data_IF_359314163122
#
_entry.id   IF_359314163122
#
_cell.length_a   1.000
_cell.length_b   1.000
_cell.length_c   1.000
_cell.angle_alpha   90.00
_cell.angle_beta   90.00
_cell.angle_gamma   90.00
#
_symmetry.space_group_name_H-M   'P 1'
#
loop_
_entity.id
_entity.type
_entity.pdbx_description
1 polymer ?
#
# COMPACT_ATOMS: atom_id res chain seq x y z
N UNK A 1 -21.90 -13.79 -22.78
CA UNK A 1 -21.57 -12.85 -22.43
C UNK A 1 -21.41 -11.61 -23.58
N UNK A 2 -22.52 -10.19 -23.76
CA UNK A 2 -22.58 -9.55 -24.23
C UNK A 2 -21.08 -8.89 -24.44
N UNK A 3 -20.81 -8.15 -25.76
CA UNK A 3 -19.70 -7.24 -26.11
C UNK A 3 -19.52 -5.75 -25.24
N UNK A 4 -20.80 -5.16 -25.18
CA UNK A 4 -20.83 -4.21 -24.11
C UNK A 4 -19.89 -4.70 -23.07
N UNK A 5 -20.14 -5.63 -22.37
CA UNK A 5 -19.90 -6.12 -20.73
C UNK A 5 -18.31 -6.36 -21.02
N UNK A 6 -17.80 -7.02 -21.70
CA UNK A 6 -16.35 -7.49 -22.31
C UNK A 6 -15.74 -6.10 -22.59
N UNK A 7 -16.19 -5.27 -23.42
CA UNK A 7 -15.37 -3.81 -23.18
C UNK A 7 -15.46 -3.19 -22.37
N UNK A 8 -16.69 -2.67 -21.48
CA UNK A 8 -16.58 -2.24 -20.16
C UNK A 8 -15.66 -2.62 -19.24
N UNK A 9 -15.33 -4.21 -18.98
CA UNK A 9 -14.35 -4.89 -18.18
C UNK A 9 -13.10 -4.35 -18.74
N UNK A 10 -12.59 -4.58 -20.20
CA UNK A 10 -11.52 -3.87 -20.34
C UNK A 10 -10.71 -2.59 -20.43
N UNK A 11 -11.77 -1.78 -20.43
CA UNK A 11 -11.85 -0.22 -20.37
C UNK A 11 -11.45 -0.36 -18.86
N UNK A 12 -11.63 -0.60 -17.89
CA UNK A 12 -10.83 -0.73 -16.73
C UNK A 12 -9.34 -0.69 -16.48
N UNK A 13 -8.73 -1.65 -17.69
CA UNK A 13 -7.40 -1.77 -17.16
C UNK A 13 -7.01 -3.00 -15.97
N UNK A 14 -8.02 -3.70 -15.09
CA UNK A 14 -8.31 -3.96 -13.61
C UNK A 14 -7.59 -5.54 -13.97
N UNK A 15 -8.59 -6.34 -15.28
CA UNK A 15 -7.77 -7.59 -15.71
C UNK A 15 -7.80 -7.50 -17.10
N UNK A 16 -6.81 -7.94 -16.86
CA UNK A 16 -6.05 -8.15 -18.28
C UNK A 16 -6.70 -9.64 -19.77
N UNK A 17 -7.60 -9.48 -20.09
CA UNK A 17 -8.66 -9.72 -21.29
C UNK A 17 -7.45 -10.83 -22.26
N UNK A 18 -6.22 -10.50 -22.40
CA UNK A 18 -5.62 -11.51 -23.18
C UNK A 18 -5.66 -13.11 -22.13
N UNK A 19 -5.39 -13.13 -21.00
CA UNK A 19 -5.59 -13.99 -20.28
C UNK A 19 -6.80 -14.37 -19.95
N UNK A 20 -7.36 -13.73 -19.48
CA UNK A 20 -9.09 -14.18 -18.77
C UNK A 20 -9.70 -14.81 -19.63
N UNK A 21 -9.75 -14.50 -20.83
CA UNK A 21 -10.24 -14.80 -22.43
C UNK A 21 -10.38 -16.12 -22.13
N UNK A 22 -9.00 -16.79 -21.99
CA UNK A 22 -8.65 -18.21 -21.91
C UNK A 22 -9.75 -18.96 -20.90
N UNK A 23 -9.67 -18.02 -19.79
CA UNK A 23 -10.98 -18.92 -18.82
C UNK A 23 -12.37 -18.98 -19.03
N UNK A 24 -12.42 -17.90 -19.70
CA UNK A 24 -14.01 -17.65 -20.16
C UNK A 24 -14.12 -18.54 -21.74
N UNK A 25 -13.09 -18.81 -22.09
CA UNK A 25 -13.29 -19.25 -23.24
C UNK A 25 -13.90 -21.34 -23.00
N UNK A 26 -12.92 -21.47 -21.96
CA UNK A 26 -13.60 -23.01 -21.19
C UNK A 26 -15.08 -23.05 -21.14
N UNK A 27 -15.95 -21.81 -20.92
CA UNK A 27 -17.45 -21.78 -20.04
C UNK A 27 -18.57 -22.13 -21.37
N UNK A 28 -17.45 -22.69 -22.66
CA UNK A 28 -17.97 -23.32 -23.98
C UNK A 28 -18.49 -24.69 -23.44
N UNK A 29 -17.67 -25.38 -22.43
CA UNK A 29 -17.29 -26.76 -22.53
C UNK A 29 -18.27 -27.08 -20.86
N UNK A 30 -18.19 -26.36 -20.09
CA UNK A 30 -18.75 -25.90 -18.73
C UNK A 30 -19.20 -24.42 -18.63
N UNK A 31 -20.42 -24.27 -18.75
CA UNK A 31 -20.69 -23.42 -18.38
C UNK A 31 -20.74 -22.96 -16.89
N UNK A 32 -20.77 -21.78 -16.26
CA UNK A 32 -20.11 -20.79 -15.59
C UNK A 32 -18.88 -21.31 -14.81
N UNK A 33 -17.67 -22.30 -15.57
CA UNK A 33 -16.55 -22.63 -15.02
C UNK A 33 -15.67 -21.10 -14.50
N UNK A 34 -15.99 -19.80 -15.37
CA UNK A 34 -15.26 -18.85 -15.17
C UNK A 34 -15.50 -18.41 -14.11
N UNK A 35 -16.35 -18.02 -13.40
CA UNK A 35 -16.83 -17.27 -12.91
C UNK A 35 -17.18 -18.22 -11.48
N UNK A 36 -16.69 -19.68 -11.32
CA UNK A 36 -16.88 -20.10 -10.27
C UNK A 36 -15.23 -20.03 -9.80
N UNK A 37 -14.33 -20.01 -10.77
CA UNK A 37 -12.92 -20.05 -10.80
C UNK A 37 -12.89 -18.50 -10.05
N UNK A 38 -13.25 -17.10 -10.29
CA UNK A 38 -13.28 -15.89 -9.49
C UNK A 38 -13.69 -16.03 -8.18
N UNK A 39 -14.87 -16.64 -8.23
CA UNK A 39 -15.46 -16.55 -6.68
C UNK A 39 -14.38 -17.97 -5.67
N UNK A 40 -14.48 -18.62 -6.02
CA UNK A 40 -12.96 -19.36 -5.67
C UNK A 40 -11.97 -18.73 -5.56
N UNK A 41 -11.43 -17.41 -6.15
CA UNK A 41 -10.41 -16.62 -6.04
C UNK A 41 -10.58 -15.87 -4.72
N UNK A 42 -11.83 -15.08 -4.92
CA UNK A 42 -12.06 -14.20 -4.04
C UNK A 42 -12.59 -14.79 -2.14
N UNK A 43 -12.49 -16.29 -2.48
CA UNK A 43 -12.96 -16.38 -0.88
C UNK A 43 -11.40 -16.66 -0.53
N UNK A 44 -10.52 -17.19 -1.68
CA UNK A 44 -8.55 -17.01 -1.25
C UNK A 44 -7.81 -15.52 -0.72
N UNK A 45 -8.45 -14.43 -1.78
CA UNK A 45 -7.89 -12.98 -0.98
C UNK A 45 -8.70 -13.09 0.26
N UNK A 46 -10.14 -13.24 0.80
CA UNK A 46 -10.70 -12.35 1.77
C UNK A 46 -9.70 -13.68 2.83
N UNK A 47 -9.44 -14.57 2.58
CA UNK A 47 -8.86 -15.54 3.90
C UNK A 47 -7.56 -14.88 3.70
N UNK A 48 -6.37 -15.62 2.54
CA UNK A 48 -5.35 -14.70 2.85
C UNK A 48 -5.05 -13.01 3.79
N UNK A 49 -5.45 -12.26 2.51
CA UNK A 49 -5.58 -11.04 3.73
C UNK A 49 -5.89 -11.10 5.21
N UNK A 50 -6.45 -11.84 5.86
CA UNK A 50 -6.54 -12.08 7.11
C UNK A 50 -5.60 -12.75 7.60
N UNK A 51 -4.89 -13.88 6.96
CA UNK A 51 -3.42 -14.43 7.39
C UNK A 51 -2.33 -13.46 7.30
N UNK A 52 -2.10 -12.25 6.08
CA UNK A 52 -1.19 -11.61 6.18
C UNK A 52 -1.55 -10.49 7.25
N UNK A 53 -2.29 -9.81 7.69
CA UNK A 53 -2.95 -8.80 8.83
C UNK A 53 -1.96 -9.66 10.14
N UNK A 54 -2.16 -11.17 9.99
CA UNK A 54 -2.41 -11.53 11.67
C UNK A 54 -0.63 -11.69 11.62
N UNK A 55 0.24 -12.24 10.57
CA UNK A 55 1.60 -12.12 9.98
C UNK A 55 2.19 -11.40 10.20
N UNK A 56 1.93 -9.92 9.82
CA UNK A 56 2.05 -8.72 10.07
C UNK A 56 1.87 -8.23 11.63
N UNK A 57 1.29 -8.78 12.49
CA UNK A 57 1.59 -8.48 13.78
C UNK A 57 2.71 -9.82 14.36
N UNK A 58 2.58 -10.67 14.13
CA UNK A 58 3.59 -11.59 14.53
C UNK A 58 5.05 -11.34 13.64
N UNK A 59 5.49 -9.83 12.45
CA UNK A 59 6.41 -9.86 12.03
C UNK A 59 6.84 -11.25 12.05
N UNK A 60 6.11 -11.81 10.85
CA UNK A 60 6.53 -13.30 10.88
C UNK A 60 6.68 -13.20 9.01
N UNK A 61 7.89 -12.64 8.86
CA UNK A 61 8.25 -12.29 7.17
C UNK A 61 8.62 -13.68 6.17
N UNK A 62 8.69 -14.99 6.61
CA UNK A 62 8.56 -16.08 5.97
C UNK A 62 7.16 -16.36 5.27
N UNK A 63 6.03 -16.56 6.61
CA UNK A 63 4.94 -16.61 6.20
C UNK A 63 4.32 -15.86 4.91
N UNK A 64 4.56 -14.21 5.65
CA UNK A 64 4.16 -12.78 4.76
C UNK A 64 4.65 -13.41 3.04
N UNK A 65 5.69 -13.68 2.87
CA UNK A 65 6.60 -14.14 1.86
C UNK A 65 5.61 -15.16 1.37
N UNK A 66 5.60 -15.94 1.57
CA UNK A 66 4.40 -17.47 1.04
C UNK A 66 3.19 -17.17 0.75
N UNK A 67 2.83 -16.22 2.06
CA UNK A 67 1.19 -15.70 1.64
C UNK A 67 1.03 -15.25 0.17
N UNK A 68 2.17 -14.31 -0.13
CA UNK A 68 2.36 -13.26 -0.95
C UNK A 68 2.74 -14.25 -2.36
N UNK A 69 3.38 -15.15 -2.25
CA UNK A 69 3.53 -16.05 -3.56
C UNK A 69 2.35 -17.19 -3.93
N UNK A 70 1.70 -17.25 -3.00
CA UNK A 70 0.38 -18.13 -3.35
C UNK A 70 -0.61 -17.32 -3.92
N UNK A 71 -0.76 -15.85 -3.13
CA UNK A 71 -1.56 -15.06 -3.89
C UNK A 71 -1.43 -14.36 -5.04
N UNK A 72 -0.58 -14.27 -5.49
CA UNK A 72 0.16 -13.94 -6.64
C UNK A 72 0.21 -15.20 -8.01
N UNK A 73 0.46 -16.49 -7.39
CA UNK A 73 -0.21 -17.30 -8.32
C UNK A 73 -1.50 -17.30 -8.99
N UNK A 74 -2.39 -17.09 -8.29
CA UNK A 74 -3.74 -17.43 -8.45
C UNK A 74 -4.77 -16.22 -8.73
N UNK A 75 -3.71 -14.87 -8.66
CA UNK A 75 -4.35 -13.70 -9.27
C UNK A 75 -3.38 -13.66 -10.89
N UNK A 76 -2.61 -13.99 -10.90
CA UNK A 76 -1.82 -13.75 -12.26
C UNK A 76 -3.00 -15.33 -13.39
N UNK A 77 -2.88 -15.88 -12.60
CA UNK A 77 -4.06 -17.43 -13.65
C UNK A 77 -5.26 -16.65 -13.75
N UNK A 78 -5.24 -15.50 -13.48
CA UNK A 78 -7.08 -14.46 -13.83
C UNK A 78 -6.56 -13.41 -14.49
N UNK A 79 -5.48 -12.86 -14.57
CA UNK A 79 -5.11 -11.86 -15.45
C UNK A 79 -5.21 -10.66 -13.98
N UNK A 80 -5.34 -10.87 -13.40
CA UNK A 80 -5.35 -9.85 -12.02
C UNK A 80 -4.04 -9.38 -11.98
N UNK A 81 -3.22 -8.40 -12.88
CA UNK A 81 -2.26 -8.14 -12.59
C UNK A 81 -1.83 -7.18 -11.92
N UNK A 82 -2.74 -6.19 -11.53
CA UNK A 82 -2.39 -5.42 -10.57
C UNK A 82 -2.13 -6.32 -8.67
N UNK A 83 -3.27 -6.75 -8.84
CA UNK A 83 -3.44 -7.41 -7.25
C UNK A 83 -2.03 -8.68 -7.00
N UNK A 84 -1.63 -9.21 -8.43
CA UNK A 84 -0.34 -10.05 -8.79
C UNK A 84 1.27 -9.06 -8.49
N UNK A 85 1.20 -8.03 -9.15
CA UNK A 85 2.17 -7.12 -9.05
C UNK A 85 2.25 -6.73 -7.21
N UNK A 86 1.19 -6.25 -6.41
CA UNK A 86 1.20 -6.04 -4.96
C UNK A 86 1.65 -7.43 -4.05
N UNK A 87 1.28 -8.39 -4.37
CA UNK A 87 1.82 -9.75 -4.13
C UNK A 87 2.81 -10.16 -4.11
N UNK A 88 3.67 -9.50 -5.59
CA UNK A 88 5.13 -9.73 -5.71
C UNK A 88 5.57 -9.11 -4.93
N UNK A 89 4.99 -8.11 -4.25
CA UNK A 89 5.69 -6.66 -3.99
C UNK A 89 5.63 -7.51 -1.90
N UNK A 90 4.82 -8.05 -1.59
CA UNK A 90 4.49 -8.62 -0.25
C UNK A 90 5.76 -9.61 -0.28
N UNK A 91 5.91 -10.77 -1.44
CA UNK A 91 6.80 -11.52 -1.41
C UNK A 91 8.11 -11.14 -1.59
N UNK A 92 8.17 -10.17 -2.19
CA UNK A 92 10.23 -10.17 -2.16
C UNK A 92 9.87 -8.78 -1.08
N UNK A 93 9.45 -8.59 -0.14
CA UNK A 93 9.70 -7.61 0.67
C UNK A 93 9.84 -8.54 2.29
N UNK A 94 9.09 -9.84 1.93
CA UNK A 94 9.22 -10.80 3.20
C UNK A 94 10.33 -11.42 2.99
N UNK A 95 11.35 -11.62 2.05
CA UNK A 95 12.71 -11.55 1.72
C UNK A 95 13.55 -10.72 2.23
N UNK A 96 12.97 -9.30 2.06
CA UNK A 96 14.17 -8.38 2.51
C UNK A 96 14.49 -7.93 1.19
N UNK A 97 14.50 -8.02 0.74
CA UNK A 97 14.31 -7.78 -1.31
C UNK A 97 13.72 -6.38 -1.86
N UNK A 98 14.44 -5.47 -1.77
CA UNK A 98 13.56 -3.78 -2.44
C UNK A 98 13.43 -3.82 -3.70
N UNK A 99 13.18 -5.18 -4.50
CA UNK A 99 13.57 -5.40 -5.55
C UNK A 99 12.89 -4.45 -7.05
N UNK A 100 11.98 -3.52 -6.37
CA UNK A 100 11.37 -2.45 -7.21
C UNK A 100 12.00 -0.70 -6.78
N UNK A 101 12.82 -0.67 -5.81
CA UNK A 101 13.44 0.06 -5.51
C UNK A 101 12.23 1.71 -4.71
N UNK A 102 11.45 0.87 -4.24
CA UNK A 102 10.18 1.72 -3.72
C UNK A 102 10.80 1.88 -2.60
N UNK A 103 10.30 3.49 -1.98
CA UNK A 103 11.03 4.45 -1.22
C UNK A 103 9.70 4.53 -0.29
N UNK A 104 9.36 4.34 0.67
CA UNK A 104 8.69 4.99 1.66
C UNK A 104 8.34 6.15 2.23
N UNK A 105 7.01 6.81 2.18
CA UNK A 105 7.15 8.35 2.52
C UNK A 105 6.08 8.35 3.75
N UNK A 106 6.09 9.64 4.17
CA UNK A 106 5.44 9.86 5.33
C UNK A 106 3.39 9.74 5.18
N UNK A 107 3.41 9.93 3.81
CA UNK A 107 1.73 9.58 3.37
C UNK A 107 1.54 8.19 3.28
N UNK A 108 2.53 7.25 2.99
CA UNK A 108 2.35 6.02 3.32
C UNK A 108 1.82 5.32 4.39
N UNK A 109 2.64 6.07 5.36
CA UNK A 109 2.86 5.34 6.81
C UNK A 109 1.15 5.81 7.65
N UNK A 110 0.92 6.80 7.17
CA UNK A 110 -0.24 7.63 7.68
C UNK A 110 -1.00 7.85 6.64
N UNK A 111 -2.32 7.21 5.81
CA UNK A 111 -3.12 7.39 5.05
C UNK A 111 -4.23 8.70 5.50
N UNK A 112 -3.95 8.83 6.94
CA UNK A 112 -5.50 9.79 7.22
C UNK A 112 -5.24 11.18 7.42
N UNK A 113 -3.76 11.76 7.27
CA UNK A 113 -3.20 12.79 7.13
C UNK A 113 -3.32 13.87 5.83
N UNK A 114 -3.66 13.13 4.62
CA UNK A 114 -3.76 13.45 3.67
C UNK A 114 -4.88 14.32 3.21
N UNK A 115 -6.07 14.73 3.51
CA UNK A 115 -7.26 15.69 3.07
C UNK A 115 -6.90 17.29 2.95
N UNK A 116 -5.33 17.32 2.23
CA UNK A 116 -5.35 19.30 2.40
C UNK A 116 -4.32 19.13 1.16
N UNK A 117 -4.69 19.17 0.46
CA UNK A 117 -3.75 19.87 -0.86
C UNK A 117 -4.73 20.86 -1.58
N UNK A 118 -5.29 22.12 -1.41
CA UNK A 118 -6.64 22.63 -2.39
C UNK A 118 -5.34 23.21 -3.35
N UNK A 119 -4.94 23.47 -4.54
CA UNK A 119 -4.74 24.72 -5.30
C UNK A 119 -4.29 25.87 -4.98
N UNK A 120 -2.93 25.62 -5.31
CA UNK A 120 -2.50 27.50 -5.32
C UNK A 120 -1.95 27.46 -6.94
N UNK A 121 -3.08 27.89 -7.73
CA UNK A 121 -2.55 28.95 -9.04
C UNK A 121 -2.18 30.19 -9.05
N UNK A 122 -0.74 30.60 -8.87
CA UNK A 122 -0.09 32.11 -10.03
C UNK A 122 -0.82 33.14 -9.09
N UNK A 123 0.98 33.82 -10.06
CA UNK A 123 0.84 35.30 -9.61
C UNK A 123 1.29 36.38 -8.36
N UNK A 124 2.45 36.64 -9.08
CA UNK A 124 3.32 38.29 -9.17
C UNK A 124 3.30 38.88 -7.96
N UNK A 125 4.87 38.94 -7.59
CA UNK A 125 5.55 40.31 -7.84
C UNK A 125 5.14 41.72 -6.98
N UNK A 126 5.57 42.14 -5.90
CA UNK A 126 6.45 43.35 -5.74
C UNK A 126 6.53 43.63 -4.24
N UNK A 127 7.92 44.08 -3.93
CA UNK A 127 8.82 45.10 -3.54
C UNK A 127 8.05 45.29 -1.73
N UNK A 128 9.14 45.59 -1.09
CA UNK A 128 9.55 46.60 0.04
C UNK A 128 9.09 46.62 1.28
N UNK A 129 9.86 46.61 2.67
CA UNK A 129 10.43 47.79 3.03
C UNK A 129 11.31 47.24 4.70
N UNK A 130 12.68 47.57 4.67
CA UNK A 130 13.08 47.18 5.44
C UNK A 130 12.74 48.18 6.71
N UNK A 131 13.32 47.46 7.84
CA UNK A 131 13.64 48.49 9.32
C UNK A 131 14.55 47.97 9.77
N UNK A 132 15.72 48.29 10.11
CA UNK A 132 16.59 48.26 11.75
C UNK A 132 16.41 48.90 12.90
N UNK A 133 16.97 48.34 13.87
CA UNK A 133 17.93 48.36 14.91
C UNK A 133 17.73 47.90 16.37
N UNK A 134 18.65 47.60 16.25
CA UNK A 134 19.87 48.19 17.42
C UNK A 134 19.52 47.59 19.05
N UNK A 135 20.45 46.37 18.89
CA UNK A 135 22.14 46.92 19.88
C UNK A 135 21.58 46.59 21.36
N UNK A 136 21.96 45.95 22.37
CA UNK A 136 22.07 46.45 23.86
C UNK A 136 23.17 44.93 24.48
N UNK A 137 24.53 45.31 25.12
CA UNK A 137 25.36 44.04 25.47
C UNK A 137 24.95 43.91 27.17
N UNK A 138 25.62 42.25 27.29
CA UNK A 138 26.04 41.85 28.56
C UNK A 138 25.79 42.23 30.06
N UNK A 139 26.29 41.48 30.86
CA UNK A 139 26.75 40.19 30.70
C UNK A 139 26.44 39.39 32.32
N UNK A 140 26.50 38.23 32.80
CA UNK A 140 26.15 37.45 33.61
C UNK A 140 26.44 37.63 34.88
N UNK A 141 27.18 36.31 36.42
CA UNK A 141 26.41 35.52 36.12
C UNK A 141 25.84 35.00 37.91
N UNK A 142 25.85 33.82 37.82
CA UNK A 142 26.18 32.58 38.99
C UNK A 142 25.32 31.72 39.09
N UNK A 143 25.82 30.37 39.29
CA UNK A 143 26.09 28.96 39.47
C UNK A 143 25.25 28.58 40.58
N UNK A 144 24.79 27.10 40.55
CA UNK A 144 24.66 25.76 41.88
C UNK A 144 24.46 24.68 41.41
N UNK A 145 25.35 23.90 41.58
CA UNK A 145 25.16 22.28 41.23
C UNK A 145 23.93 21.46 41.60
N UNK A 146 23.92 20.25 40.90
CA UNK A 146 23.29 18.94 40.56
C UNK A 146 23.21 18.10 42.06
N UNK A 147 22.36 17.06 41.74
CA UNK A 147 22.31 15.93 40.62
C UNK A 147 20.28 15.02 40.89
N UNK A 148 20.05 14.70 39.86
CA UNK A 148 19.96 13.47 39.31
C UNK A 148 18.52 13.34 39.95
N UNK A 149 17.22 13.00 39.61
CA UNK A 149 16.54 11.87 39.59
C UNK A 149 15.21 11.76 38.38
N UNK A 150 15.18 10.29 37.66
CA UNK A 150 14.60 9.94 36.54
C UNK A 150 13.25 9.93 36.76
N UNK A 151 12.44 10.19 35.42
CA UNK A 151 11.24 9.71 34.99
C UNK A 151 10.84 10.61 33.84
N UNK A 152 11.71 10.56 32.94
CA UNK A 152 11.10 11.11 31.73
C UNK A 152 10.25 10.14 30.79
N UNK A 153 8.68 10.36 31.06
CA UNK A 153 7.92 9.51 30.39
C UNK A 153 8.32 9.94 28.59
N UNK A 154 8.37 8.54 27.89
CA UNK A 154 8.86 8.51 26.87
C UNK A 154 7.70 8.71 25.97
N UNK A 155 7.03 10.29 25.55
CA UNK A 155 6.00 9.72 24.66
C UNK A 155 6.28 9.23 23.26
N UNK A 156 5.85 7.83 22.54
CA UNK A 156 6.56 7.60 21.67
C UNK A 156 5.71 8.25 20.78
N UNK A 157 6.22 9.46 19.88
CA UNK A 157 5.81 10.40 18.77
C UNK A 157 6.40 9.54 17.96
N UNK A 158 5.33 9.00 16.62
CA UNK A 158 4.96 8.38 15.95
C UNK A 158 5.33 8.57 14.28
N UNK A 159 6.82 9.30 14.45
CA UNK A 159 7.20 10.44 13.04
C UNK A 159 8.30 10.14 12.52
N UNK A 160 9.34 8.65 12.82
CA UNK A 160 10.15 8.34 11.70
C UNK A 160 9.97 7.05 10.66
N UNK A 161 10.57 7.24 9.69
CA UNK A 161 10.39 6.02 8.50
C UNK A 161 11.14 5.10 9.36
N UNK A 162 10.72 3.80 9.35
CA UNK A 162 11.72 2.51 9.96
C UNK A 162 12.82 2.78 9.07
N UNK A 163 14.02 1.98 10.14
CA UNK A 163 15.16 1.87 9.45
C UNK A 163 15.55 0.28 8.33
N UNK A 164 16.22 0.96 7.39
CA UNK A 164 15.92 -0.36 6.33
C UNK A 164 16.87 -1.88 7.26
N UNK A 165 17.30 -1.23 8.09
CA UNK A 165 18.04 -2.94 8.80
C UNK A 165 17.05 -3.52 9.65
N UNK A 166 16.01 -3.04 10.39
CA UNK A 166 15.15 -3.42 11.14
C UNK A 166 13.86 -3.86 9.97
N UNK A 167 13.45 -5.32 11.06
CA UNK A 167 11.69 -5.61 10.29
C UNK A 167 10.89 -4.83 10.11
N UNK A 168 10.64 -3.87 10.98
CA UNK A 168 9.60 -2.49 10.49
C UNK A 168 9.75 -1.86 9.72
N UNK A 169 10.53 -1.59 8.94
CA UNK A 169 10.96 -0.95 7.75
C UNK A 169 10.17 -2.36 6.91
N UNK A 170 10.21 -3.44 6.64
CA UNK A 170 10.20 -4.44 5.27
C UNK A 170 8.23 -4.28 6.17
N UNK A 171 7.81 -4.45 7.33
CA UNK A 171 6.37 -4.44 7.56
C UNK A 171 5.71 -3.58 7.31
N UNK A 172 6.28 -2.20 7.13
CA UNK A 172 5.80 -1.09 6.61
C UNK A 172 5.57 -0.96 5.03
N UNK A 173 6.46 -1.54 4.42
CA UNK A 173 6.46 -2.14 2.96
C UNK A 173 5.50 -2.68 2.23
N UNK A 174 5.26 -4.08 3.14
CA UNK A 174 4.27 -5.11 3.07
C UNK A 174 2.89 -4.29 3.47
N UNK A 175 2.86 -3.70 4.21
CA UNK A 175 1.15 -3.04 4.92
C UNK A 175 0.59 -2.12 3.47
N UNK A 176 2.32 -1.65 3.11
CA UNK A 176 1.86 -0.74 1.49
C UNK A 176 1.21 -1.33 0.70
N UNK A 177 2.10 -2.11 0.29
CA UNK A 177 1.64 -3.23 -0.70
C UNK A 177 0.14 -4.12 -0.48
N UNK A 178 -0.13 -4.64 0.74
CA UNK A 178 -1.46 -5.14 0.96
C UNK A 178 -2.15 -4.45 0.69
N UNK A 179 -2.55 -2.36 0.88
CA UNK A 179 -3.57 -1.74 1.32
C UNK A 179 -3.35 -1.34 -0.69
N UNK A 180 -2.77 -1.91 -0.85
CA UNK A 180 -2.41 -1.32 -2.71
C UNK A 180 -3.11 -2.95 -3.29
N UNK A 181 -3.12 -4.15 -2.84
CA UNK A 181 -3.40 -5.14 -3.08
C UNK A 181 -5.21 -5.10 -2.84
N UNK A 182 -5.44 -4.33 -1.33
CA UNK A 182 -7.17 -4.44 -1.18
C UNK A 182 -7.95 -3.54 -1.91
N UNK A 183 -7.37 -2.61 -2.39
CA UNK A 183 -7.83 -1.42 -3.15
C UNK A 183 -8.07 -2.27 -4.50
N UNK A 184 -7.33 -2.70 -5.33
CA UNK A 184 -7.41 -3.35 -6.41
C UNK A 184 -8.43 -4.38 -6.38
N UNK A 185 -8.29 -5.23 -5.26
CA UNK A 185 -9.00 -6.50 -5.14
C UNK A 185 -10.64 -5.62 -5.34
N UNK A 186 -11.07 -4.89 -4.36
CA UNK A 186 -12.57 -4.67 -4.33
C UNK A 186 -12.77 -3.62 -5.68
N UNK A 187 -11.94 -3.32 -6.55
CA UNK A 187 -12.20 -2.41 -7.76
C UNK A 187 -12.07 -3.67 -9.01
N UNK A 188 -11.25 -4.73 -8.54
CA UNK A 188 -11.38 -6.19 -9.42
C UNK A 188 -12.69 -6.83 -9.39
N UNK A 189 -13.24 -6.77 -8.13
CA UNK A 189 -14.40 -7.60 -7.65
C UNK A 189 -15.66 -7.02 -8.38
N UNK A 190 -15.51 -5.79 -8.47
CA UNK A 190 -16.41 -4.89 -8.79
C UNK A 190 -16.90 -4.71 -9.87
N UNK A 191 -15.49 -4.99 -11.23
CA UNK A 191 -15.88 -4.66 -12.55
C UNK A 191 -16.53 -6.74 -12.65
N UNK A 192 -15.88 -7.13 -12.10
CA UNK A 192 -16.47 -9.03 -12.58
C UNK A 192 -17.34 -8.66 -12.71
N UNK A 193 -17.65 -8.35 -11.25
CA UNK A 193 -19.42 -8.69 -10.59
C UNK A 193 -20.35 -7.91 -11.52
N UNK A 194 -20.21 -6.79 -12.43
CA UNK A 194 -20.66 -6.30 -13.53
C UNK A 194 -20.70 -6.92 -14.74
N UNK A 195 -19.83 -7.27 -15.28
CA UNK A 195 -19.29 -8.12 -15.99
C UNK A 195 -19.95 -9.73 -16.33
N UNK A 196 -20.60 -10.50 -14.72
CA UNK A 196 -21.15 -11.75 -14.65
C UNK A 196 -22.67 -11.25 -14.58
N UNK A 197 -22.94 -9.82 -13.99
CA UNK A 197 -24.76 -9.79 -13.49
C UNK A 197 -25.76 -9.93 -15.13
#
# INVERSE_FOLDING_TARGET
>A
MSEEKRQKLQETGLVEWSVFSEIVAMDEDEEGFSQSLVQTFVDQVEETFEQINTYISEKNLEKLSSAGHFLKGSAAALGLTTISNQCERIQNYGHKVNFDNFTLTKSTIDPSSSSSLSNIGDTTRSNNHSNINSSGSTPSPENNYTPVESGTQASHSLTDIPDESSDDFWIALIKDALNKARDGFEKSRAALNEYYA
#
